data_IF_966516182961
#
_entry.id   IF_966516182961
#
_cell.length_a   1.000
_cell.length_b   1.000
_cell.length_c   1.000
_cell.angle_alpha   90.00
_cell.angle_beta   90.00
_cell.angle_gamma   90.00
#
_symmetry.space_group_name_H-M   'P 1'
#
loop_
_entity.id
_entity.type
_entity.pdbx_description
1 polymer ?
#
# COMPACT_ATOMS: atom_id res chain seq x y z
N UNK A 1 8.67 -33.65 -32.08
CA UNK A 1 9.59 -33.44 -33.16
C UNK A 1 8.97 -33.52 -34.45
N UNK A 2 8.52 -32.49 -34.91
CA UNK A 2 8.07 -32.00 -36.17
C UNK A 2 9.17 -31.39 -37.12
N UNK A 3 10.35 -31.76 -37.10
CA UNK A 3 11.15 -31.34 -38.27
C UNK A 3 12.42 -32.04 -37.60
N UNK A 4 12.63 -33.11 -37.78
CA UNK A 4 14.28 -33.47 -37.40
C UNK A 4 15.57 -33.06 -38.24
N UNK A 5 15.29 -32.19 -38.98
CA UNK A 5 16.32 -32.05 -39.80
C UNK A 5 16.60 -30.39 -39.58
N UNK A 6 15.98 -29.58 -39.18
CA UNK A 6 16.37 -27.97 -38.58
C UNK A 6 17.20 -27.99 -37.75
N UNK A 7 17.97 -27.26 -38.37
CA UNK A 7 19.52 -26.97 -37.67
C UNK A 7 19.24 -25.99 -36.38
N UNK A 8 18.31 -25.13 -37.15
CA UNK A 8 17.94 -23.90 -36.09
C UNK A 8 17.20 -24.50 -34.83
N UNK A 9 16.66 -25.87 -35.24
CA UNK A 9 15.55 -26.22 -33.51
C UNK A 9 16.87 -27.10 -33.23
N UNK A 10 17.56 -27.47 -33.81
CA UNK A 10 18.81 -28.11 -33.04
C UNK A 10 19.80 -27.73 -32.15
N UNK A 11 20.04 -26.66 -32.69
CA UNK A 11 20.81 -25.62 -31.53
C UNK A 11 19.89 -24.76 -30.55
N UNK A 12 18.85 -24.56 -31.14
CA UNK A 12 17.89 -24.08 -29.88
C UNK A 12 17.45 -25.11 -28.73
N UNK A 13 18.00 -26.97 -29.52
CA UNK A 13 17.65 -27.69 -27.89
C UNK A 13 18.65 -27.47 -27.36
N UNK A 14 19.65 -27.74 -27.82
CA UNK A 14 21.40 -27.25 -26.86
C UNK A 14 20.75 -25.87 -25.88
N UNK A 15 20.37 -24.89 -26.24
CA UNK A 15 20.55 -23.71 -25.82
C UNK A 15 19.75 -23.50 -24.44
N UNK A 16 18.53 -24.48 -24.89
CA UNK A 16 17.26 -24.75 -23.65
C UNK A 16 17.98 -25.10 -22.29
N UNK A 17 19.12 -26.25 -22.43
CA UNK A 17 20.08 -26.47 -21.06
C UNK A 17 21.14 -25.23 -20.50
N UNK A 18 20.99 -24.25 -21.28
CA UNK A 18 22.06 -23.15 -20.74
C UNK A 18 21.01 -22.20 -20.26
N UNK A 19 19.70 -21.77 -20.91
CA UNK A 19 18.96 -20.97 -20.27
C UNK A 19 17.98 -21.27 -18.88
N UNK A 20 18.52 -20.21 -18.64
CA UNK A 20 18.24 -19.80 -17.09
C UNK A 20 16.63 -19.66 -16.86
N UNK A 21 16.30 -20.59 -16.62
CA UNK A 21 14.87 -21.42 -16.26
C UNK A 21 14.80 -21.45 -15.15
N UNK A 22 13.95 -20.48 -14.16
CA UNK A 22 13.75 -21.29 -12.74
C UNK A 22 12.68 -19.91 -12.33
N UNK A 23 12.65 -19.99 -10.97
CA UNK A 23 11.72 -18.94 -10.34
C UNK A 23 12.45 -17.47 -9.98
N UNK A 24 11.77 -16.65 -10.07
CA UNK A 24 12.10 -15.66 -8.92
C UNK A 24 13.02 -15.29 -7.81
N UNK A 25 12.96 -16.23 -7.23
CA UNK A 25 13.43 -16.63 -5.95
C UNK A 25 14.79 -17.11 -5.86
N UNK A 26 14.69 -18.34 -6.88
CA UNK A 26 15.40 -19.11 -7.40
C UNK A 26 16.71 -18.24 -8.13
N UNK A 27 16.48 -17.11 -8.79
CA UNK A 27 17.81 -16.26 -9.72
C UNK A 27 17.46 -15.47 -8.67
N UNK A 28 17.05 -14.86 -7.67
CA UNK A 28 17.84 -14.00 -6.35
C UNK A 28 18.76 -14.52 -5.72
N UNK A 29 18.09 -16.22 -5.27
CA UNK A 29 19.29 -16.95 -4.12
C UNK A 29 20.53 -17.09 -5.03
N UNK A 30 20.56 -17.53 -6.74
CA UNK A 30 21.75 -17.74 -7.46
C UNK A 30 22.64 -16.30 -7.33
N UNK A 31 22.27 -15.32 -7.61
CA UNK A 31 22.53 -14.05 -7.92
C UNK A 31 23.19 -13.90 -6.56
N UNK A 32 22.77 -13.76 -5.19
CA UNK A 32 22.98 -13.80 -3.90
C UNK A 32 24.45 -14.63 -3.58
N UNK A 33 24.16 -15.72 -4.25
CA UNK A 33 25.73 -16.96 -3.84
C UNK A 33 26.32 -16.14 -4.51
N UNK A 34 26.53 -15.56 -5.45
CA UNK A 34 27.71 -15.14 -6.99
C UNK A 34 28.18 -14.03 -5.56
N UNK A 35 27.50 -12.92 -4.98
CA UNK A 35 27.83 -11.53 -5.14
C UNK A 35 27.50 -11.23 -3.33
N UNK A 36 27.40 -12.10 -2.44
CA UNK A 36 27.25 -11.76 -1.29
C UNK A 36 28.29 -10.98 -0.60
N UNK A 37 29.45 -11.40 -1.18
CA UNK A 37 30.72 -10.27 -0.44
C UNK A 37 30.48 -8.56 -0.34
N UNK A 38 29.69 -8.31 -1.67
CA UNK A 38 28.76 -6.97 -1.94
C UNK A 38 28.05 -6.50 -0.99
N UNK A 39 26.97 -7.09 -0.56
CA UNK A 39 25.95 -7.00 0.76
C UNK A 39 26.79 -6.27 2.01
N UNK A 40 25.82 -5.38 2.85
CA UNK A 40 26.25 -4.93 3.74
C UNK A 40 25.80 -5.45 4.84
N UNK A 41 27.13 -5.95 6.29
CA UNK A 41 26.91 -6.45 7.04
C UNK A 41 25.75 -5.92 8.09
N UNK A 42 25.33 -6.98 9.01
CA UNK A 42 24.15 -7.06 9.71
C UNK A 42 24.63 -7.40 10.71
N UNK A 43 24.15 -6.28 12.16
CA UNK A 43 24.62 -6.64 13.57
C UNK A 43 26.18 -6.81 13.43
N UNK A 44 26.94 -6.44 12.64
CA UNK A 44 28.77 -6.81 12.58
C UNK A 44 29.12 -7.60 11.54
N UNK A 45 28.39 -8.82 10.92
CA UNK A 45 28.21 -10.47 10.72
C UNK A 45 27.69 -9.96 8.73
N UNK A 46 28.42 -10.70 8.05
CA UNK A 46 28.26 -10.82 6.85
C UNK A 46 27.63 -12.55 6.56
N UNK A 47 26.90 -12.37 5.92
CA UNK A 47 26.33 -13.31 5.37
C UNK A 47 27.27 -14.41 4.24
N UNK A 48 27.53 -15.48 4.01
CA UNK A 48 28.21 -16.17 3.59
C UNK A 48 27.84 -16.97 2.11
N UNK A 49 28.33 -17.36 1.09
CA UNK A 49 27.52 -18.13 -0.10
C UNK A 49 26.35 -19.50 -0.21
N UNK A 50 26.97 -19.72 1.30
CA UNK A 50 26.47 -21.21 1.28
C UNK A 50 25.15 -21.20 2.61
N UNK A 51 24.53 -20.10 2.73
CA UNK A 51 23.91 -19.70 3.38
C UNK A 51 22.27 -20.95 2.74
N UNK A 52 21.30 -20.81 3.85
CA UNK A 52 19.95 -21.69 3.43
C UNK A 52 18.93 -20.30 3.56
N UNK A 53 18.00 -21.26 2.41
CA UNK A 53 16.76 -20.62 2.51
C UNK A 53 15.46 -21.17 3.67
N UNK A 54 15.64 -20.04 4.59
CA UNK A 54 14.26 -20.63 6.05
C UNK A 54 12.78 -21.43 5.32
N UNK A 55 12.37 -22.05 5.49
CA UNK A 55 11.23 -22.70 5.69
C UNK A 55 10.46 -21.97 6.63
N UNK A 56 9.04 -21.82 6.00
CA UNK A 56 8.11 -20.83 7.27
C UNK A 56 7.64 -21.36 8.69
N UNK A 57 7.94 -22.58 8.78
CA UNK A 57 8.15 -22.61 9.89
C UNK A 57 9.24 -22.47 11.53
N UNK A 58 10.42 -22.47 10.55
CA UNK A 58 11.38 -22.08 10.93
C UNK A 58 11.78 -20.13 10.97
N UNK A 59 11.14 -19.63 9.94
CA UNK A 59 11.14 -18.32 9.85
C UNK A 59 9.59 -17.78 11.13
N UNK A 60 8.37 -18.75 10.92
CA UNK A 60 8.18 -18.06 12.47
C UNK A 60 8.28 -18.66 13.74
N UNK A 61 9.24 -19.44 14.01
CA UNK A 61 10.04 -19.43 14.90
C UNK A 61 11.10 -18.47 15.23
N UNK A 62 11.66 -17.78 14.32
CA UNK A 62 12.83 -17.00 14.56
C UNK A 62 11.79 -15.35 14.67
N UNK A 63 10.50 -15.57 13.76
CA UNK A 63 9.93 -14.08 14.29
C UNK A 63 8.89 -13.80 15.63
N UNK A 64 8.59 -14.70 15.64
CA UNK A 64 8.24 -15.31 18.10
C UNK A 64 9.76 -14.57 18.48
N UNK A 65 10.35 -15.15 18.52
CA UNK A 65 11.34 -15.01 19.59
C UNK A 65 11.94 -13.79 18.98
N UNK A 66 12.39 -12.78 18.10
CA UNK A 66 12.36 -11.44 17.77
C UNK A 66 11.18 -10.29 18.12
N UNK A 67 10.26 -10.63 18.21
CA UNK A 67 8.76 -10.48 18.37
C UNK A 67 8.81 -10.01 20.56
N UNK A 68 9.32 -11.35 20.72
CA UNK A 68 9.42 -11.29 22.49
C UNK A 68 10.56 -10.43 22.72
N UNK A 69 11.70 -10.98 22.18
CA UNK A 69 12.66 -10.06 22.30
C UNK A 69 12.74 -7.80 22.47
N UNK A 70 11.72 -7.91 21.01
CA UNK A 70 11.22 -6.64 21.00
C UNK A 70 10.45 -6.06 21.65
N UNK A 71 9.39 -6.67 22.22
CA UNK A 71 8.30 -6.39 23.47
C UNK A 71 9.00 -6.16 24.89
N UNK A 72 9.78 -7.12 25.43
CA UNK A 72 11.04 -7.11 26.55
C UNK A 72 11.40 -5.57 26.37
N UNK A 73 12.36 -5.33 25.12
CA UNK A 73 12.70 -4.08 25.09
C UNK A 73 11.99 -2.77 25.07
N UNK A 74 10.62 -2.95 24.56
CA UNK A 74 9.71 -2.21 24.32
C UNK A 74 8.79 -1.82 26.04
N UNK A 75 8.81 -2.68 27.10
CA UNK A 75 8.40 -2.90 28.63
C UNK A 75 9.48 -1.83 29.30
N UNK A 76 10.69 -2.81 29.08
CA UNK A 76 11.63 -1.68 29.60
C UNK A 76 11.86 -0.15 29.52
N UNK A 77 11.60 -0.03 28.38
CA UNK A 77 12.11 1.46 27.80
C UNK A 77 10.55 2.37 28.46
N UNK A 78 9.90 1.62 28.64
CA UNK A 78 8.23 2.27 29.35
C UNK A 78 8.76 2.51 30.95
N UNK A 79 8.63 1.59 31.55
CA UNK A 79 9.85 1.81 32.84
C UNK A 79 10.93 2.56 33.12
N UNK A 80 11.67 2.89 32.11
CA UNK A 80 12.47 4.05 32.21
C UNK A 80 11.90 4.97 31.28
N UNK A 81 10.91 5.31 31.22
CA UNK A 81 9.92 6.98 30.93
C UNK A 81 10.08 7.13 29.94
N UNK A 82 10.18 6.01 28.52
CA UNK A 82 9.80 6.25 27.87
C UNK A 82 8.04 6.52 26.93
N UNK A 83 8.42 7.95 26.68
CA UNK A 83 6.46 8.47 26.55
C UNK A 83 5.76 7.81 25.64
N UNK A 84 6.50 7.56 24.09
CA UNK A 84 5.99 7.20 23.21
C UNK A 84 5.34 5.85 23.15
N UNK A 85 6.69 5.12 23.59
CA UNK A 85 6.24 3.69 24.44
C UNK A 85 4.93 3.83 25.22
N UNK A 86 5.03 4.22 26.40
CA UNK A 86 3.94 4.48 26.96
C UNK A 86 2.80 4.86 26.60
N UNK A 87 2.57 6.01 25.18
CA UNK A 87 1.06 6.27 24.78
C UNK A 87 0.65 5.27 24.33
N UNK A 88 1.90 4.44 23.13
CA UNK A 88 1.11 3.31 22.50
C UNK A 88 0.84 2.46 23.27
N UNK A 89 1.33 1.92 24.49
CA UNK A 89 0.59 1.00 25.05
C UNK A 89 -1.19 1.40 25.60
N UNK A 90 -0.73 2.42 26.40
CA UNK A 90 -2.36 3.17 26.38
C UNK A 90 -3.18 3.50 25.46
N UNK A 91 -3.01 3.30 23.87
CA UNK A 91 -3.80 3.65 23.13
C UNK A 91 -4.01 2.22 22.74
N UNK A 92 -3.30 0.97 22.27
CA UNK A 92 -3.51 -0.17 22.16
C UNK A 92 -4.08 -0.99 22.83
N UNK A 93 -3.65 -0.48 23.95
CA UNK A 93 -3.39 -1.52 25.49
C UNK A 93 -4.98 -1.68 26.11
N UNK A 94 -5.70 -0.76 25.94
CA UNK A 94 -7.26 -0.33 27.29
C UNK A 94 -7.86 -1.66 27.74
N UNK A 95 -6.77 -2.28 28.68
CA UNK A 95 -7.14 -3.01 29.68
C UNK A 95 -6.84 -4.81 29.44
N UNK A 96 -6.18 -4.68 28.32
CA UNK A 96 -6.49 -6.66 27.80
C UNK A 96 -5.35 -6.72 27.21
N UNK A 97 -3.61 -6.62 28.03
CA UNK A 97 -2.88 -6.80 27.79
C UNK A 97 -1.83 -6.98 26.00
N UNK A 98 -0.61 -7.48 26.07
CA UNK A 98 0.02 -7.43 24.92
C UNK A 98 -0.48 -8.13 23.36
N UNK A 99 -1.25 -8.99 23.53
CA UNK A 99 -2.42 -9.78 22.29
C UNK A 99 -2.23 -8.83 21.24
N UNK A 100 -2.51 -7.75 21.16
CA UNK A 100 -2.86 -6.64 20.30
C UNK A 100 -1.70 -6.16 19.23
N UNK A 101 -0.66 -5.56 19.90
CA UNK A 101 0.64 -5.20 19.67
C UNK A 101 1.77 -6.94 18.92
N UNK A 102 1.64 -7.90 19.77
CA UNK A 102 1.68 -9.14 19.45
C UNK A 102 1.36 -9.48 17.92
N UNK A 103 -0.04 -8.88 17.32
CA UNK A 103 -0.71 -9.44 16.15
C UNK A 103 -0.29 -8.36 15.56
N UNK A 104 -0.33 -7.29 15.98
CA UNK A 104 0.14 -6.13 14.59
C UNK A 104 1.17 -6.06 13.90
N UNK A 105 2.72 -6.01 15.33
CA UNK A 105 3.80 -6.16 14.71
C UNK A 105 4.21 -7.06 13.49
N UNK A 106 4.26 -8.56 13.50
CA UNK A 106 4.31 -9.29 12.36
C UNK A 106 3.17 -8.90 11.15
N UNK A 107 1.78 -8.58 11.57
CA UNK A 107 1.41 -7.89 10.42
C UNK A 107 1.58 -6.54 9.59
N UNK A 108 2.36 -5.55 10.31
CA UNK A 108 2.57 -4.79 9.88
C UNK A 108 4.27 -4.78 9.25
N UNK A 109 4.67 -5.72 9.61
CA UNK A 109 6.11 -5.73 8.93
C UNK A 109 6.10 -6.82 7.71
N UNK A 110 4.60 -7.80 7.88
CA UNK A 110 5.10 -8.27 6.73
C UNK A 110 3.81 -7.58 5.31
N UNK A 111 3.28 -6.67 5.81
CA UNK A 111 2.91 -5.57 5.17
C UNK A 111 4.41 -4.84 4.51
N UNK A 112 5.04 -4.42 5.54
CA UNK A 112 6.44 -3.62 4.76
C UNK A 112 6.99 -4.30 4.11
N UNK A 113 7.20 -5.55 3.85
CA UNK A 113 8.21 -6.72 2.92
C UNK A 113 7.66 -6.57 1.83
N UNK A 114 6.83 -5.94 1.12
CA UNK A 114 5.70 -5.31 -0.11
C UNK A 114 6.43 -4.60 -0.18
N UNK A 115 7.61 -3.05 0.32
CA UNK A 115 8.07 -2.32 -0.38
C UNK A 115 9.15 -2.77 -1.00
N UNK A 116 10.06 -1.97 -1.78
CA UNK A 116 11.48 -2.42 -2.29
C UNK A 116 12.40 -2.15 -1.30
N UNK A 117 12.07 -0.79 -0.31
CA UNK A 117 13.03 0.18 0.57
C UNK A 117 12.24 -0.17 2.01
N UNK A 118 11.84 -1.29 2.71
CA UNK A 118 11.02 -1.11 4.02
C UNK A 118 11.49 0.19 4.82
N UNK A 119 12.39 -0.23 5.16
CA UNK A 119 13.79 0.25 6.33
C UNK A 119 13.43 2.34 5.34
N UNK A 120 13.65 2.35 4.73
CA UNK A 120 13.08 3.86 4.59
C UNK A 120 11.38 4.30 4.06
N UNK A 121 10.58 3.32 3.94
CA UNK A 121 9.48 3.67 4.26
C UNK A 121 8.86 4.09 5.76
N UNK A 122 9.46 2.97 6.44
CA UNK A 122 9.27 3.88 7.79
C UNK A 122 9.72 5.05 8.57
N UNK A 123 11.01 5.18 7.75
CA UNK A 123 11.77 6.69 8.52
C UNK A 123 11.06 7.64 7.67
N UNK A 124 10.52 7.54 6.29
CA UNK A 124 9.30 8.50 6.21
C UNK A 124 8.15 8.72 6.81
N UNK A 125 7.59 7.58 6.97
CA UNK A 125 6.60 6.96 7.78
C UNK A 125 7.10 8.15 8.92
N UNK A 126 7.50 7.72 9.72
CA UNK A 126 8.24 8.39 10.82
C UNK A 126 8.02 9.79 11.08
N UNK A 127 9.10 10.68 9.90
CA UNK A 127 9.15 11.79 9.88
C UNK A 127 7.79 12.52 9.81
N UNK A 128 6.73 11.95 8.93
CA UNK A 128 5.46 12.36 8.98
C UNK A 128 4.84 12.33 10.08
N UNK A 129 5.25 11.67 10.80
CA UNK A 129 4.41 11.99 12.91
C UNK A 129 5.08 12.70 13.39
N UNK A 130 6.22 13.09 13.54
CA UNK A 130 7.02 14.51 13.84
C UNK A 130 6.34 15.50 13.95
N UNK A 131 6.19 15.60 12.28
CA UNK A 131 5.79 17.51 12.25
C UNK A 131 4.52 17.41 11.59
N UNK A 132 3.17 17.59 12.31
CA UNK A 132 1.99 17.55 12.02
C UNK A 132 1.71 18.82 11.54
N UNK A 133 1.74 19.22 10.45
CA UNK A 133 1.32 20.21 9.60
C UNK A 133 0.52 21.06 10.07
N UNK A 134 0.50 22.58 9.78
CA UNK A 134 -0.51 23.60 10.36
C UNK A 134 -2.47 23.12 9.38
N UNK A 135 -1.87 23.12 8.26
CA UNK A 135 -3.23 22.49 7.38
C UNK A 135 -2.73 21.01 6.72
N UNK A 136 -4.39 20.35 6.93
CA UNK A 136 -4.34 19.20 6.47
C UNK A 136 -3.95 18.50 5.07
N UNK A 137 -4.58 19.47 4.34
CA UNK A 137 -3.90 19.25 2.76
C UNK A 137 -2.26 19.31 2.09
N UNK A 138 -1.67 19.64 3.57
CA UNK A 138 -0.18 19.06 3.46
C UNK A 138 0.31 18.39 4.23
N UNK A 139 -0.89 17.62 5.00
CA UNK A 139 -0.64 15.93 5.89
C UNK A 139 -0.62 15.12 4.46
N UNK A 140 0.18 14.07 4.68
CA UNK A 140 0.13 12.95 4.16
C UNK A 140 -1.23 12.26 4.26
N UNK A 141 -2.02 12.18 5.73
CA UNK A 141 -3.56 11.96 5.53
C UNK A 141 -4.38 13.08 4.75
N UNK A 142 -4.49 14.35 4.67
CA UNK A 142 -4.85 15.15 4.16
C UNK A 142 -5.02 14.72 2.84
N UNK A 143 -3.40 15.01 2.34
CA UNK A 143 -3.65 14.84 0.70
C UNK A 143 -3.79 13.28 0.06
N UNK A 144 -4.05 12.16 0.94
CA UNK A 144 -4.25 10.88 0.71
C UNK A 144 -6.08 11.13 0.90
N UNK A 145 -6.26 11.66 1.62
CA UNK A 145 -7.93 11.26 1.34
C UNK A 145 -8.45 12.19 0.53
N UNK A 146 -7.71 13.49 0.07
CA UNK A 146 -8.39 14.23 -1.15
C UNK A 146 -8.24 13.66 -2.29
N UNK A 147 -6.83 12.99 -2.55
CA UNK A 147 -6.68 12.23 -3.91
C UNK A 147 -7.86 11.17 -3.54
N UNK A 148 -7.83 10.60 -2.82
CA UNK A 148 -9.17 9.26 -2.85
C UNK A 148 -10.46 10.44 -2.69
N UNK A 149 -11.23 11.36 -2.84
CA UNK A 149 -11.76 11.84 -2.91
C UNK A 149 -12.64 12.20 -4.18
N UNK A 150 -11.11 12.67 -4.74
CA UNK A 150 -10.98 12.99 -6.16
C UNK A 150 -11.14 12.18 -7.10
N UNK A 151 -10.58 10.82 -7.11
CA UNK A 151 -10.28 9.96 -7.90
C UNK A 151 -12.44 8.98 -7.86
N UNK A 152 -12.54 8.89 -6.56
CA UNK A 152 -13.60 8.15 -6.84
C UNK A 152 -15.10 9.37 -7.28
N UNK A 153 -14.53 10.32 -7.05
CA UNK A 153 -15.67 11.55 -8.04
C UNK A 153 -15.65 11.18 -8.87
N UNK A 154 -14.78 11.89 -9.77
CA UNK A 154 -14.49 11.25 -11.25
C UNK A 154 -14.98 10.05 -11.94
N UNK A 155 -14.71 8.82 -11.03
CA UNK A 155 -15.64 7.44 -11.53
C UNK A 155 -16.84 7.53 -11.45
N UNK A 156 -17.40 7.99 -10.04
CA UNK A 156 -19.12 8.60 -10.42
C UNK A 156 -19.81 9.36 -11.27
N UNK A 157 -18.65 10.64 -11.96
CA UNK A 157 -18.98 11.37 -12.37
C UNK A 157 -19.53 10.56 -13.90
N UNK A 158 -18.47 9.92 -14.25
CA UNK A 158 -17.99 9.29 -15.33
C UNK A 158 -19.46 8.15 -15.74
N UNK A 159 -19.57 7.55 -14.52
CA UNK A 159 -20.80 6.57 -14.45
C UNK A 159 -22.52 7.38 -14.46
N UNK A 160 -22.66 8.43 -13.90
CA UNK A 160 -23.72 9.39 -14.24
C UNK A 160 -23.66 9.47 -15.55
N UNK A 161 -23.10 10.07 -16.38
CA UNK A 161 -22.78 10.53 -17.91
C UNK A 161 -23.06 9.04 -18.54
N UNK A 162 -22.47 8.23 -17.93
CA UNK A 162 -22.68 6.95 -19.18
C UNK A 162 -24.30 6.11 -19.26
N UNK A 163 -24.91 6.30 -17.55
CA UNK A 163 -26.18 6.12 -17.76
C UNK A 163 -27.08 7.12 -18.28
N UNK A 164 -26.90 8.26 -18.09
CA UNK A 164 -27.38 9.31 -19.14
C UNK A 164 -27.25 9.35 -20.63
N UNK A 165 -26.42 8.45 -21.32
CA UNK A 165 -26.47 7.90 -22.43
C UNK A 165 -26.88 6.80 -22.67
N UNK A 166 -26.78 6.00 -21.95
CA UNK A 166 -27.78 4.66 -21.92
C UNK A 166 -29.70 5.03 -21.50
N UNK A 167 -29.96 5.99 -20.92
CA UNK A 167 -31.10 6.56 -20.98
C UNK A 167 -31.64 7.09 -22.73
N UNK A 168 -30.57 7.06 -23.31
CA UNK A 168 -31.41 8.07 -24.54
C UNK A 168 -32.03 7.08 -25.39
N UNK A 169 -32.23 5.53 -25.22
CA UNK A 169 -33.55 4.89 -26.22
C UNK A 169 -34.76 4.80 -25.21
N UNK A 170 -34.92 5.65 -24.22
CA UNK A 170 -35.65 5.71 -23.55
C UNK A 170 -36.27 7.43 -23.16
N UNK A 171 -37.00 8.50 -23.58
CA UNK A 171 -37.13 9.41 -23.62
C UNK A 171 -37.80 9.76 -22.37
N UNK A 172 -38.57 9.09 -22.09
CA UNK A 172 -39.45 9.47 -20.58
C UNK A 172 -38.39 9.37 -19.21
N UNK A 173 -37.62 8.50 -19.32
CA UNK A 173 -36.66 8.20 -18.14
C UNK A 173 -35.55 8.89 -18.50
N UNK A 174 -35.26 9.76 -19.83
CA UNK A 174 -33.82 10.63 -20.08
C UNK A 174 -34.10 12.06 -19.53
N UNK A 175 -35.88 13.00 -20.08
CA UNK A 175 -36.57 13.75 -19.24
C UNK A 175 -36.38 13.91 -17.61
N UNK A 176 -36.93 12.70 -17.26
CA UNK A 176 -37.19 13.08 -15.72
C UNK A 176 -35.80 12.62 -15.10
N UNK A 177 -34.30 12.02 -15.18
CA UNK A 177 -33.48 11.93 -14.70
C UNK A 177 -32.64 12.52 -15.02
N UNK A 178 -32.25 12.90 -16.38
CA UNK A 178 -30.63 12.96 -17.41
C UNK A 178 -30.18 14.59 -16.78
N UNK A 179 -31.19 15.49 -16.72
CA UNK A 179 -30.27 16.68 -16.02
C UNK A 179 -29.85 16.80 -14.44
N UNK A 180 -30.27 16.00 -13.96
CA UNK A 180 -30.41 15.52 -12.78
C UNK A 180 -28.61 14.78 -12.73
N UNK A 181 -28.37 13.99 -12.91
CA UNK A 181 -27.63 12.85 -13.20
C UNK A 181 -26.27 13.53 -13.78
N UNK A 182 -26.49 14.76 -15.05
CA UNK A 182 -25.69 15.63 -15.55
C UNK A 182 -25.29 16.86 -13.88
N UNK A 183 -25.67 17.35 -13.56
CA UNK A 183 -26.28 18.34 -12.65
C UNK A 183 -24.92 17.75 -11.77
N UNK A 184 -25.61 16.40 -11.36
CA UNK A 184 -24.44 15.75 -9.59
C UNK A 184 -23.02 15.32 -10.49
N UNK A 185 -22.90 15.07 -11.54
CA UNK A 185 -21.79 14.66 -12.53
C UNK A 185 -20.90 15.89 -12.43
N UNK A 186 -21.42 17.00 -12.73
CA UNK A 186 -20.80 18.46 -12.76
C UNK A 186 -20.29 18.98 -11.37
N UNK A 187 -20.99 18.84 -10.25
CA UNK A 187 -20.89 18.79 -8.78
C UNK A 187 -19.91 17.70 -8.26
N UNK A 188 -19.86 16.53 -8.70
CA UNK A 188 -18.80 15.72 -8.24
C UNK A 188 -17.36 16.09 -8.71
N UNK A 189 -17.42 16.79 -10.22
CA UNK A 189 -16.21 17.44 -10.86
C UNK A 189 -15.48 18.57 -10.18
N UNK A 190 -16.07 19.17 -9.11
CA UNK A 190 -15.59 20.01 -8.86
C UNK A 190 -14.55 19.81 -7.29
N UNK A 191 -15.08 18.51 -7.05
CA UNK A 191 -13.98 18.00 -6.34
C UNK A 191 -12.33 18.37 -6.75
N UNK A 192 -11.89 18.30 -7.91
CA UNK A 192 -10.57 18.51 -8.10
C UNK A 192 -10.00 19.60 -8.54
N UNK A 193 -11.62 20.36 -8.61
CA UNK A 193 -10.62 21.78 -8.73
C UNK A 193 -10.52 22.67 -7.39
N UNK A 194 -11.26 21.99 -5.96
CA UNK A 194 -11.62 22.20 -4.64
C UNK A 194 -10.44 21.55 -4.04
N UNK A 195 -9.81 20.35 -4.53
CA UNK A 195 -8.45 19.59 -3.98
C UNK A 195 -7.49 20.60 -3.91
N UNK A 196 -7.17 21.65 -4.80
CA UNK A 196 -6.23 22.85 -5.35
C UNK A 196 -5.88 23.60 -4.13
N UNK A 197 -7.12 23.87 -3.63
CA UNK A 197 -7.81 24.93 -2.86
C UNK A 197 -7.55 24.83 -1.36
N UNK A 198 -7.30 23.76 -0.98
CA UNK A 198 -7.11 22.72 -0.11
C UNK A 198 -8.73 21.80 0.70
N UNK A 199 -8.27 21.45 1.83
CA UNK A 199 -9.07 20.66 2.82
C UNK A 199 -10.70 21.28 2.68
N UNK A 200 -11.09 22.80 3.19
CA UNK A 200 -11.96 23.49 3.41
C UNK A 200 -12.75 23.78 2.05
N UNK A 201 -12.02 24.10 0.88
CA UNK A 201 -12.94 24.11 -0.44
C UNK A 201 -13.21 22.45 -0.69
N UNK A 202 -12.51 21.60 -0.40
CA UNK A 202 -13.30 20.45 -0.27
C UNK A 202 -14.64 20.00 0.63
N UNK A 203 -14.58 20.68 1.84
CA UNK A 203 -15.53 20.54 2.33
C UNK A 203 -16.81 21.11 1.95
N UNK A 204 -16.63 22.37 1.31
CA UNK A 204 -17.80 22.49 0.70
C UNK A 204 -18.42 22.47 -0.84
N UNK A 205 -18.00 21.46 -1.18
CA UNK A 205 -18.35 20.30 -2.61
C UNK A 205 -19.54 19.21 -1.51
N UNK A 206 -20.72 19.73 -2.13
CA UNK A 206 -21.96 18.76 -1.07
C UNK A 206 -22.65 18.37 -3.10
N UNK A 207 -22.12 17.65 -3.45
CA UNK A 207 -23.21 17.26 -4.36
C UNK A 207 -24.40 16.69 -4.12
N UNK A 208 -25.26 17.07 -4.51
CA UNK A 208 -26.66 16.02 -4.23
C UNK A 208 -28.16 16.13 -5.47
N UNK A 209 -28.07 14.80 -5.02
CA UNK A 209 -29.83 14.82 -6.46
C UNK A 209 -30.60 15.37 -5.59
N UNK A 210 -31.05 16.03 -6.59
CA UNK A 210 -32.91 16.94 -6.27
C UNK A 210 -33.80 16.23 -6.71
N UNK A 211 -35.22 16.37 -6.51
CA UNK A 211 -35.94 15.52 -6.76
C UNK A 211 -36.14 15.12 -8.15
N UNK A 212 -36.50 13.65 -8.48
CA UNK A 212 -36.31 13.38 -10.11
C UNK A 212 -37.90 13.29 -10.27
N UNK A 213 -37.99 13.56 -11.61
CA UNK A 213 -39.50 13.63 -12.21
C UNK A 213 -40.70 12.20 -11.90
N UNK A 214 -41.97 12.06 -12.36
CA UNK A 214 -42.10 10.35 -12.20
C UNK A 214 -42.20 10.27 -13.38
N UNK A 215 -41.90 9.14 -14.01
CA UNK A 215 -42.21 8.10 -14.96
C UNK A 215 -43.04 6.87 -14.88
N UNK A 216 -43.82 7.11 -15.92
CA UNK A 216 -45.19 6.02 -16.05
C UNK A 216 -45.56 5.24 -17.41
N UNK A 217 -45.64 4.46 -17.00
CA UNK A 217 -45.62 3.36 -18.59
C UNK A 217 -44.76 1.88 -18.11
N UNK A 218 -45.57 0.58 -18.81
CA UNK A 218 -44.79 -0.98 -17.61
C UNK A 218 -43.48 -0.58 -18.76
N UNK A 219 -43.39 -0.11 -19.98
CA UNK A 219 -42.14 -0.35 -20.97
C UNK A 219 -40.79 0.57 -20.23
N UNK A 220 -41.49 1.67 -19.69
CA UNK A 220 -40.27 1.78 -19.15
C UNK A 220 -39.66 1.71 -17.70
N UNK A 221 -40.24 0.38 -17.56
CA UNK A 221 -39.98 -0.09 -16.01
C UNK A 221 -38.18 -0.56 -15.95
N UNK A 222 -37.96 -1.52 -16.54
CA UNK A 222 -36.55 -1.54 -16.54
C UNK A 222 -35.53 -0.43 -16.75
N UNK A 223 -35.85 0.74 -17.92
CA UNK A 223 -34.71 1.41 -17.85
C UNK A 223 -34.70 2.54 -16.40
N UNK A 224 -36.35 2.46 -15.97
CA UNK A 224 -35.67 3.33 -14.41
C UNK A 224 -35.60 2.47 -13.57
N UNK A 225 -36.00 0.54 -13.65
CA UNK A 225 -35.40 0.24 -12.60
C UNK A 225 -33.66 0.69 -12.59
N UNK A 226 -32.54 0.62 -14.03
CA UNK A 226 -31.78 0.41 -14.14
C UNK A 226 -31.59 1.87 -13.60
N UNK A 227 -31.68 2.72 -14.08
CA UNK A 227 -31.38 4.64 -13.55
C UNK A 227 -31.56 4.48 -12.04
N UNK A 228 -32.83 4.18 -11.35
CA UNK A 228 -32.69 3.99 -9.69
C UNK A 228 -31.11 3.57 -9.44
N UNK A 229 -31.28 2.31 -9.76
CA UNK A 229 -30.05 1.35 -9.23
C UNK A 229 -29.03 2.27 -8.68
N UNK A 230 -28.53 2.77 -9.92
CA UNK A 230 -27.28 3.78 -10.15
C UNK A 230 -27.25 5.16 -9.04
N UNK A 231 -28.58 5.74 -9.37
CA UNK A 231 -29.08 6.91 -8.57
C UNK A 231 -28.55 6.40 -6.97
N UNK A 232 -28.89 5.10 -6.49
CA UNK A 232 -28.90 5.31 -5.18
C UNK A 232 -27.55 4.59 -4.83
N UNK A 233 -26.98 3.83 -5.85
CA UNK A 233 -25.69 3.64 -5.67
C UNK A 233 -24.60 4.46 -5.51
N UNK A 234 -24.86 6.05 -6.19
CA UNK A 234 -24.31 7.18 -6.20
C UNK A 234 -24.97 7.87 -5.15
N UNK A 235 -25.53 7.79 -4.38
CA UNK A 235 -26.00 8.81 -3.24
C UNK A 235 -25.33 7.95 -2.01
N UNK A 236 -25.22 6.35 -2.15
CA UNK A 236 -24.64 6.33 -0.83
C UNK A 236 -23.45 6.55 -0.96
N UNK A 237 -22.62 6.57 -2.35
CA UNK A 237 -21.49 7.31 -2.48
C UNK A 237 -20.99 8.69 -1.71
N UNK A 238 -21.93 9.20 -2.34
CA UNK A 238 -22.02 10.82 -1.90
C UNK A 238 -21.59 11.11 -0.56
N UNK A 239 -22.24 10.34 0.47
CA UNK A 239 -21.96 10.05 1.52
C UNK A 239 -21.19 9.88 2.63
N UNK A 240 -20.01 9.31 1.55
CA UNK A 240 -18.96 8.51 2.14
C UNK A 240 -17.74 9.20 1.49
N UNK A 241 -18.14 10.16 0.28
CA UNK A 241 -17.47 11.03 -0.14
C UNK A 241 -17.30 12.46 1.23
N UNK A 242 -18.73 12.40 1.49
CA UNK A 242 -18.45 13.93 2.31
C UNK A 242 -18.30 13.31 3.85
N UNK A 243 -18.31 12.64 4.03
CA UNK A 243 -18.18 12.09 5.70
C UNK A 243 -16.46 12.22 6.33
N UNK A 244 -15.76 12.88 5.36
CA UNK A 244 -14.47 12.86 5.97
C UNK A 244 -14.19 14.78 6.24
N UNK A 245 -15.10 15.09 5.53
CA UNK A 245 -14.99 16.78 5.51
C UNK A 245 -16.80 17.16 6.64
N UNK A 246 -16.99 16.15 7.42
CA UNK A 246 -18.19 16.69 8.14
C UNK A 246 -17.37 16.88 9.87
N UNK A 247 -16.45 16.48 9.99
CA UNK A 247 -15.41 16.96 11.10
C UNK A 247 -14.61 18.62 10.63
N UNK A 248 -14.69 19.14 11.15
CA UNK A 248 -13.56 20.74 11.33
C UNK A 248 -12.26 20.02 11.16
N UNK A 249 -11.54 20.71 10.31
CA UNK A 249 -10.09 20.38 10.00
C UNK A 249 -9.40 20.55 11.11
N UNK A 250 -9.32 21.38 12.14
CA UNK A 250 -8.93 21.92 13.04
C UNK A 250 -9.02 20.49 14.19
N UNK A 251 -10.12 19.79 14.34
CA UNK A 251 -10.01 18.36 15.20
C UNK A 251 -9.45 17.42 14.25
N UNK A 252 -9.53 16.82 13.29
CA UNK A 252 -8.28 16.12 12.55
C UNK A 252 -7.08 16.47 13.05
N UNK A 253 -6.60 17.75 13.07
CA UNK A 253 -5.38 17.96 13.21
C UNK A 253 -5.39 17.53 14.82
N UNK A 254 -6.04 18.15 15.61
CA UNK A 254 -5.69 17.84 17.33
C UNK A 254 -5.72 16.56 17.64
N UNK A 255 -6.32 15.15 16.73
CA UNK A 255 -6.72 13.82 16.47
C UNK A 255 -5.01 13.58 16.00
N UNK A 256 -5.07 13.97 15.43
CA UNK A 256 -3.18 13.81 14.30
C UNK A 256 -2.21 13.89 15.40
N UNK A 257 -2.46 15.41 16.50
CA UNK A 257 -1.31 15.71 17.10
C UNK A 257 -1.51 14.57 18.28
N UNK A 258 -2.27 14.49 18.91
CA UNK A 258 -2.83 13.26 20.02
C UNK A 258 -2.26 11.94 19.88
N UNK A 259 -2.40 11.13 18.68
CA UNK A 259 -2.09 10.01 18.21
C UNK A 259 -0.44 9.64 17.90
N UNK A 260 -0.04 11.05 17.42
CA UNK A 260 1.25 10.73 16.82
C UNK A 260 2.61 10.47 17.62
N UNK A 261 3.03 10.36 19.36
CA UNK A 261 3.87 9.99 19.59
C UNK A 261 3.35 8.34 19.86
N UNK A 262 2.17 7.92 20.00
CA UNK A 262 1.63 6.25 19.89
C UNK A 262 2.13 5.61 18.62
N UNK A 263 1.93 6.61 17.09
CA UNK A 263 2.48 5.77 15.81
C UNK A 263 3.71 6.01 16.00
N UNK A 264 4.84 6.87 16.13
CA UNK A 264 5.77 6.63 16.06
C UNK A 264 6.34 5.94 17.03
N UNK A 265 6.04 5.69 18.10
CA UNK A 265 5.97 4.30 19.05
C UNK A 265 6.35 2.99 18.59
N UNK A 266 4.96 2.72 17.65
CA UNK A 266 4.28 2.03 16.74
C UNK A 266 5.77 1.55 16.02
N UNK A 267 6.01 2.35 14.74
CA UNK A 267 6.97 2.03 13.82
C UNK A 267 8.21 1.87 14.49
N UNK A 268 9.24 2.59 15.30
CA UNK A 268 10.18 2.61 16.31
C UNK A 268 10.11 0.79 16.97
N UNK A 269 8.86 0.71 17.06
CA UNK A 269 8.56 -1.15 17.77
C UNK A 269 8.62 -1.88 16.26
N UNK A 270 8.11 -1.44 15.88
CA UNK A 270 8.38 -2.22 14.38
C UNK A 270 9.59 -2.37 13.46
N UNK A 271 10.46 -1.61 13.60
CA UNK A 271 11.81 -1.14 13.52
C UNK A 271 12.78 -2.22 13.72
N UNK A 272 12.45 -2.19 15.23
CA UNK A 272 13.31 -2.86 16.50
C UNK A 272 12.74 -4.61 15.79
N UNK A 273 11.51 -4.91 15.99
CA UNK A 273 11.46 -6.11 15.85
C UNK A 273 11.81 -6.40 14.54
N UNK A 274 12.14 -5.75 13.43
CA UNK A 274 12.24 -5.98 11.94
C UNK A 274 14.31 -6.52 12.41
N UNK A 275 14.57 -5.00 12.99
CA UNK A 275 16.31 -5.40 13.18
C UNK A 275 16.82 -6.59 13.93
N UNK A 276 15.92 -6.91 14.87
CA UNK A 276 16.27 -8.24 15.50
C UNK A 276 15.92 -9.64 14.74
N UNK A 277 15.06 -9.65 13.82
CA UNK A 277 14.20 -10.80 12.72
C UNK A 277 15.61 -10.31 11.79
N UNK A 278 15.86 -9.85 11.61
CA UNK A 278 17.37 -9.67 10.63
C UNK A 278 18.46 -10.09 11.24
N UNK A 279 18.67 -9.74 12.40
CA UNK A 279 20.27 -10.49 12.86
C UNK A 279 19.72 -11.84 13.46
N UNK A 280 18.56 -12.29 14.01
CA UNK A 280 18.60 -13.68 14.56
C UNK A 280 18.73 -14.72 12.72
N UNK A 281 18.31 -14.04 11.78
CA UNK A 281 18.60 -15.24 10.10
C UNK A 281 20.21 -14.86 10.24
N UNK A 282 20.92 -13.82 10.09
CA UNK A 282 22.45 -13.82 9.58
C UNK A 282 22.68 -14.51 10.22
N UNK A 283 22.90 -14.22 11.65
CA UNK A 283 23.37 -15.09 13.02
C UNK A 283 23.49 -16.15 12.30
N UNK A 284 22.43 -17.25 11.78
CA UNK A 284 22.45 -18.55 11.65
C UNK A 284 22.74 -18.63 9.86
N UNK A 285 23.31 -17.94 9.31
CA UNK A 285 23.01 -17.63 8.28
C UNK A 285 22.53 -18.00 6.87
N UNK A 286 21.07 -17.84 7.10
CA UNK A 286 20.03 -18.00 6.80
C UNK A 286 19.24 -16.84 6.27
N UNK A 287 18.27 -16.80 5.32
CA UNK A 287 17.63 -16.22 4.83
C UNK A 287 16.02 -16.52 4.49
N UNK A 288 14.83 -15.49 4.48
CA UNK A 288 13.87 -16.00 4.21
C UNK A 288 13.96 -15.75 2.71
N UNK A 289 12.47 -15.41 2.30
CA UNK A 289 12.39 -15.27 0.76
C UNK A 289 12.24 -13.69 0.57
N UNK A 290 11.66 -12.96 1.26
CA UNK A 290 11.30 -11.53 1.32
C UNK A 290 13.07 -11.43 1.45
N UNK A 291 13.95 -11.48 1.49
CA UNK A 291 15.31 -11.11 1.91
C UNK A 291 16.02 -11.12 0.83
N UNK A 292 15.53 -12.67 -0.18
CA UNK A 292 16.18 -12.87 -1.16
C UNK A 292 15.96 -11.38 -2.61
N UNK A 293 14.66 -11.50 -2.42
CA UNK A 293 14.01 -10.25 -3.13
C UNK A 293 14.71 -9.02 -2.48
N UNK A 294 15.05 -8.46 -1.84
CA UNK A 294 15.23 -6.94 -1.26
C UNK A 294 17.11 -7.00 -1.35
N UNK A 295 17.43 -7.68 -1.20
CA UNK A 295 19.01 -8.38 -0.75
C UNK A 295 19.33 -8.54 -2.91
N UNK A 296 18.43 -9.01 -3.21
CA UNK A 296 18.69 -8.68 -4.96
C UNK A 296 18.83 -7.33 -5.29
N UNK A 297 17.22 -6.99 -5.22
CA UNK A 297 17.19 -5.68 -5.42
C UNK A 297 18.32 -4.51 -5.42
N UNK A 298 18.95 -4.37 -3.87
CA UNK A 298 19.96 -3.95 -2.94
C UNK A 298 21.32 -3.70 -4.15
N UNK A 299 21.51 -4.94 -4.87
CA UNK A 299 22.72 -5.46 -5.67
C UNK A 299 22.29 -4.94 -6.90
N UNK A 300 21.11 -4.56 -7.57
CA UNK A 300 20.94 -4.71 -8.81
C UNK A 300 20.66 -3.11 -9.34
N UNK A 301 19.92 -2.42 -8.31
CA UNK A 301 19.49 -1.29 -7.98
C UNK A 301 19.14 -0.19 -7.26
N UNK A 302 19.70 0.77 -7.84
CA UNK A 302 19.59 1.95 -6.86
C UNK A 302 18.26 2.60 -6.61
N UNK A 303 18.39 3.35 -5.46
CA UNK A 303 16.96 3.44 -5.10
C UNK A 303 16.24 4.67 -5.68
N UNK A 304 16.34 5.18 -6.80
CA UNK A 304 16.07 5.91 -7.84
C UNK A 304 15.67 4.94 -9.00
N UNK A 305 15.99 3.68 -9.10
CA UNK A 305 15.45 2.81 -9.96
C UNK A 305 16.63 2.65 -10.97
N UNK A 306 17.87 3.36 -10.81
CA UNK A 306 18.29 3.15 -12.32
C UNK A 306 19.75 1.84 -11.78
N UNK A 307 19.87 1.27 -12.75
CA UNK A 307 20.32 -0.01 -12.37
C UNK A 307 22.24 0.35 -11.72
N UNK A 308 22.50 -0.68 -10.80
CA UNK A 308 24.18 -0.38 -10.17
C UNK A 308 24.80 -0.93 -11.29
N UNK A 309 26.37 -1.12 -11.27
CA UNK A 309 27.07 -1.61 -12.34
C UNK A 309 27.13 -2.88 -12.18
N UNK A 310 26.61 -3.68 -11.26
CA UNK A 310 26.09 -5.67 -11.33
C UNK A 310 24.82 -5.56 -12.02
N UNK A 311 24.14 -4.21 -11.40
CA UNK A 311 22.95 -4.94 -12.76
C UNK A 311 23.14 -4.58 -13.88
N UNK A 312 24.03 -3.33 -14.40
CA UNK A 312 24.09 -3.52 -15.70
C UNK A 312 24.57 -4.27 -16.48
N UNK A 313 25.70 -5.13 -16.07
CA UNK A 313 26.35 -6.24 -16.05
C UNK A 313 25.27 -7.38 -16.20
N UNK A 314 24.81 -7.58 -15.17
CA UNK A 314 23.42 -8.47 -15.31
C UNK A 314 22.46 -8.89 -16.26
N UNK A 315 22.39 -7.25 -16.74
CA UNK A 315 21.03 -6.88 -17.77
C UNK A 315 21.86 -7.09 -19.29
N UNK A 316 22.92 -7.48 -19.54
CA UNK A 316 23.87 -7.48 -20.76
C UNK A 316 23.89 -9.29 -20.69
N UNK A 317 23.21 -10.31 -20.11
CA UNK A 317 23.55 -11.63 -19.85
C UNK A 317 22.27 -11.93 -20.78
N UNK A 318 21.16 -11.05 -20.47
CA UNK A 318 19.68 -11.69 -20.88
C UNK A 318 19.12 -10.59 -22.38
N UNK A 319 18.57 -11.48 -23.13
CA UNK A 319 17.93 -10.53 -24.45
C UNK A 319 16.01 -9.82 -23.61
N UNK A 320 15.85 -11.07 -23.21
CA UNK A 320 14.52 -11.21 -22.80
C UNK A 320 14.49 -11.84 -21.60
N UNK A 321 13.38 -11.78 -20.79
CA UNK A 321 13.09 -11.84 -18.96
C UNK A 321 11.57 -12.16 -19.28
#
# INVERSE_FOLDING_TARGET
AQSPGDRHLRAQMFRVYQADIKTVDGFCAQLLRQHVHLLPPVDGRCLTPDFRVLDESEAALLRERALEAALEEFYRAIESGDEEYAQLADTLGAGRGDRALARLIPELHGKLQSHPYPEKWLARAAEGWTDIPAHLADSVYGQTVMADTVRRAEFWASQLERAVSAMADCPPVLEAYGDRFIEVAGQLRRYREASQSGWAAMAAVQPSFRRVGVVRGEENEQAKKATRTVMEKCKAELKKLAAPYETPESEHLDDLRAIAPAMRGLLRLTASFDQRYQAEKVRRNALDFSDQEHYALTLLAHEDGSPTELGEQVSHRYREV
#
